data_IF_601392906181
#
_entry.id   IF_601392906181
#
_cell.length_a   1.000
_cell.length_b   1.000
_cell.length_c   1.000
_cell.angle_alpha   90.00
_cell.angle_beta   90.00
_cell.angle_gamma   90.00
#
_symmetry.space_group_name_H-M   'P 1'
#
loop_
_entity.id
_entity.type
_entity.pdbx_description
1 polymer ?
#
# COMPACT_ATOMS: atom_id res chain seq x y z
N UNK A 1 32.52 19.07 -29.04
CA UNK A 1 31.69 17.95 -28.42
C UNK A 1 30.66 18.24 -27.67
N UNK A 2 29.14 18.25 -27.64
CA UNK A 2 28.47 18.75 -26.64
C UNK A 2 28.57 18.27 -25.67
N UNK A 3 28.95 18.78 -24.37
CA UNK A 3 28.47 17.71 -22.93
C UNK A 3 27.30 17.44 -22.90
N UNK A 4 26.73 15.91 -23.15
CA UNK A 4 25.71 16.02 -22.50
C UNK A 4 25.64 16.52 -20.74
N UNK A 5 24.65 17.42 -20.46
CA UNK A 5 24.34 18.07 -19.26
C UNK A 5 23.23 17.12 -19.31
N UNK A 6 23.89 15.90 -18.05
CA UNK A 6 23.15 14.75 -17.76
C UNK A 6 22.15 15.58 -16.91
N UNK A 7 20.73 15.13 -16.93
CA UNK A 7 19.83 15.96 -16.05
C UNK A 7 19.40 15.03 -15.16
N UNK A 8 19.72 15.27 -13.77
CA UNK A 8 19.43 14.15 -12.56
C UNK A 8 17.93 14.23 -11.84
N UNK A 9 17.44 12.99 -12.25
CA UNK A 9 15.94 13.24 -11.61
C UNK A 9 16.44 12.87 -10.01
N UNK A 10 16.12 13.74 -9.25
CA UNK A 10 16.22 13.75 -7.49
C UNK A 10 14.61 13.30 -7.04
N UNK A 11 14.38 12.67 -6.45
CA UNK A 11 13.41 12.19 -5.35
C UNK A 11 13.55 12.38 -4.31
N UNK A 12 13.43 13.97 -3.71
CA UNK A 12 13.65 14.69 -2.45
C UNK A 12 12.88 14.15 -1.09
N UNK A 13 11.81 12.89 -1.26
CA UNK A 13 10.84 12.49 -0.31
C UNK A 13 11.90 11.44 0.16
N UNK A 14 12.45 10.35 -0.60
CA UNK A 14 13.28 8.98 -0.49
C UNK A 14 14.33 9.35 0.68
N UNK A 15 14.73 10.43 0.98
CA UNK A 15 15.95 10.59 2.21
C UNK A 15 15.30 10.77 3.10
N UNK A 16 14.07 11.48 3.68
CA UNK A 16 13.71 11.70 4.70
C UNK A 16 13.45 10.52 5.59
N UNK A 17 13.78 10.67 6.69
CA UNK A 17 13.62 9.70 7.94
C UNK A 17 11.92 9.20 7.65
N UNK A 18 11.25 10.46 8.11
CA UNK A 18 10.12 10.70 8.28
C UNK A 18 9.06 9.80 7.16
N UNK A 19 9.44 9.72 5.74
CA UNK A 19 9.07 9.99 4.55
C UNK A 19 9.11 7.69 4.48
N UNK A 20 10.62 7.08 4.98
CA UNK A 20 10.76 6.07 5.01
C UNK A 20 10.16 5.57 6.23
N UNK A 21 9.86 5.99 7.05
CA UNK A 21 9.21 5.43 8.10
C UNK A 21 7.36 5.25 7.60
N UNK A 22 6.51 6.50 6.94
CA UNK A 22 5.25 6.70 6.50
C UNK A 22 5.08 4.91 5.49
N UNK A 23 6.26 5.06 4.62
CA UNK A 23 6.68 3.65 3.97
C UNK A 23 6.37 2.45 4.72
N UNK A 24 6.93 2.24 5.96
CA UNK A 24 7.19 1.24 6.01
C UNK A 24 5.73 0.76 7.16
N UNK A 25 5.31 2.01 7.74
CA UNK A 25 3.87 1.73 8.25
C UNK A 25 2.25 1.20 6.84
N UNK A 26 2.63 2.10 5.96
CA UNK A 26 2.05 1.80 4.75
C UNK A 26 1.97 0.28 4.33
N UNK A 27 3.38 -0.08 4.20
CA UNK A 27 3.66 -1.61 3.78
C UNK A 27 3.30 -2.62 4.83
N UNK A 28 3.10 -2.77 5.58
CA UNK A 28 2.97 -3.42 7.15
C UNK A 28 1.70 -3.45 7.51
N UNK A 29 0.69 -2.08 7.13
CA UNK A 29 -0.96 -2.16 6.61
C UNK A 29 -1.16 -3.22 5.83
N UNK A 30 -0.60 -2.68 4.55
CA UNK A 30 -1.31 -3.78 3.17
C UNK A 30 -0.94 -5.28 3.67
N UNK A 31 0.32 -5.83 4.08
CA UNK A 31 0.65 -7.18 4.83
C UNK A 31 -0.41 -7.61 5.64
N UNK A 32 -0.44 -6.89 6.75
CA UNK A 32 -1.91 -7.13 7.63
C UNK A 32 -3.34 -7.41 7.43
N UNK A 33 -3.42 -6.77 6.75
CA UNK A 33 -5.06 -6.55 5.53
C UNK A 33 -4.45 -8.11 4.98
N UNK A 34 -3.65 -7.89 4.29
CA UNK A 34 -3.82 -9.73 3.48
C UNK A 34 -3.75 -11.10 3.98
N UNK A 35 -2.98 -10.60 5.25
CA UNK A 35 -2.98 -12.12 6.38
C UNK A 35 -4.65 -11.80 7.05
N UNK A 36 -5.10 -10.78 7.39
CA UNK A 36 -6.54 -11.05 7.86
C UNK A 36 -7.20 -11.39 7.15
N UNK A 37 -7.42 -10.85 5.91
CA UNK A 37 -8.57 -11.52 4.85
C UNK A 37 -7.93 -13.06 4.10
N UNK A 38 -6.92 -13.41 4.54
CA UNK A 38 -6.36 -15.04 4.11
C UNK A 38 -7.01 -15.74 5.02
N UNK A 39 -7.13 -14.91 6.73
CA UNK A 39 -8.01 -15.54 7.94
C UNK A 39 -9.42 -15.93 7.40
N UNK A 40 -9.81 -15.21 6.85
CA UNK A 40 -10.85 -15.06 6.48
C UNK A 40 -11.81 -16.40 5.15
N UNK A 41 -10.84 -15.94 4.23
CA UNK A 41 -10.66 -16.83 3.32
C UNK A 41 -10.62 -18.24 3.52
N UNK A 42 -9.59 -18.78 4.61
CA UNK A 42 -9.13 -20.25 4.63
C UNK A 42 -10.13 -20.30 5.34
N UNK A 43 -10.46 -19.83 6.40
CA UNK A 43 -11.44 -20.21 8.06
C UNK A 43 -12.35 -20.47 7.57
N UNK A 44 -13.38 -18.92 6.39
CA UNK A 44 -14.69 -19.21 6.15
C UNK A 44 -14.92 -19.87 4.72
N UNK A 45 -14.22 -20.77 3.81
CA UNK A 45 -14.01 -21.24 2.87
C UNK A 45 -15.42 -22.21 2.32
N UNK A 46 -15.68 -22.67 2.58
CA UNK A 46 -16.99 -23.45 2.80
C UNK A 46 -18.38 -22.54 2.28
N UNK A 47 -18.30 -21.58 3.40
CA UNK A 47 -19.27 -20.48 3.64
C UNK A 47 -19.16 -19.57 2.51
N UNK A 48 -17.90 -18.88 2.26
CA UNK A 48 -17.80 -18.07 1.13
C UNK A 48 -18.48 -18.13 -0.22
N UNK A 49 -20.01 -17.85 -0.17
CA UNK A 49 -20.77 -18.50 -1.56
C UNK A 49 -20.19 -17.07 -2.71
N UNK A 50 -19.83 -17.28 -3.77
CA UNK A 50 -19.55 -16.28 -4.83
C UNK A 50 -18.54 -15.54 -4.43
N UNK A 51 -17.82 -15.34 -2.95
CA UNK A 51 -17.04 -14.01 -3.05
C UNK A 51 -15.79 -14.37 -2.48
N UNK A 52 -15.34 -15.88 -3.08
CA UNK A 52 -13.97 -16.41 -3.07
C UNK A 52 -12.53 -15.88 -4.02
N UNK A 53 -13.47 -15.61 -4.52
CA UNK A 53 -12.23 -15.11 -6.24
C UNK A 53 -11.83 -13.51 -6.11
N UNK A 54 -13.56 -12.64 -5.43
CA UNK A 54 -13.56 -11.47 -5.29
C UNK A 54 -12.09 -11.44 -3.85
N UNK A 55 -12.30 -11.86 -3.10
CA UNK A 55 -11.58 -11.64 -1.38
C UNK A 55 -9.99 -12.49 -1.98
N UNK A 56 -9.81 -13.10 -2.74
CA UNK A 56 -8.30 -13.44 -3.50
C UNK A 56 -7.99 -12.46 -4.32
N UNK A 57 -8.63 -12.35 -5.02
CA UNK A 57 -8.62 -10.78 -5.82
C UNK A 57 -8.13 -9.78 -5.41
N UNK A 58 -9.04 -9.07 -4.27
CA UNK A 58 -8.44 -7.89 -3.13
C UNK A 58 -6.78 -8.60 -2.75
N UNK A 59 -6.63 -9.95 -2.05
CA UNK A 59 -5.62 -10.01 -1.53
C UNK A 59 -4.07 -9.62 -2.12
N UNK A 60 -4.76 -10.88 -3.69
CA UNK A 60 -3.28 -10.34 -4.84
C UNK A 60 -2.85 -8.82 -5.51
N UNK A 61 -3.96 -7.97 -4.98
CA UNK A 61 -3.61 -6.70 -5.66
C UNK A 61 -3.46 -6.00 -4.05
N UNK A 62 -3.41 -6.16 -2.91
CA UNK A 62 -2.63 -5.61 -1.98
C UNK A 62 -1.42 -6.37 -1.68
N UNK A 63 -1.02 -7.01 -2.04
CA UNK A 63 0.43 -7.36 -2.14
C UNK A 63 1.05 -6.88 -3.35
N UNK A 64 0.65 -6.91 -4.76
CA UNK A 64 0.85 -6.09 -5.79
C UNK A 64 1.32 -4.56 -5.76
N UNK A 65 0.28 -3.71 -4.48
CA UNK A 65 0.49 -2.90 -4.33
C UNK A 65 1.53 -2.57 -3.15
N UNK A 66 1.99 -3.82 -2.32
CA UNK A 66 2.84 -4.04 -1.14
C UNK A 66 3.99 -3.69 -2.17
N UNK A 67 4.32 -4.52 -2.27
CA UNK A 67 5.79 -4.58 -3.33
C UNK A 67 5.66 -2.89 -4.39
N UNK A 68 4.90 -2.34 -4.77
CA UNK A 68 4.68 -1.08 -5.66
C UNK A 68 4.95 -0.08 -4.53
N UNK A 69 4.73 -0.04 -3.31
CA UNK A 69 4.90 1.07 -2.29
C UNK A 69 6.45 0.58 -1.61
N UNK A 70 6.76 -0.67 -1.32
CA UNK A 70 8.58 -1.00 -1.24
C UNK A 70 9.21 -0.09 -2.42
N UNK A 71 8.78 -0.55 -3.77
CA UNK A 71 9.87 0.17 -4.56
C UNK A 71 9.69 1.54 -4.83
N UNK A 72 8.72 2.42 -3.90
CA UNK A 72 8.58 3.95 -4.58
C UNK A 72 7.88 4.43 -5.60
N UNK A 73 6.84 3.70 -6.00
CA UNK A 73 5.95 3.73 -7.14
C UNK A 73 5.22 5.43 -6.98
N UNK A 74 5.06 5.78 -7.97
CA UNK A 74 4.25 6.83 -7.88
C UNK A 74 2.93 6.60 -7.79
N UNK A 75 1.68 6.97 -7.53
CA UNK A 75 0.28 7.35 -7.44
C UNK A 75 -0.12 5.93 -6.94
N UNK A 76 0.52 5.12 -5.70
CA UNK A 76 0.24 3.91 -5.43
C UNK A 76 -0.91 3.97 -3.83
N UNK A 77 -0.26 4.91 -3.49
CA UNK A 77 -0.85 5.24 -2.17
C UNK A 77 -2.33 6.07 -2.34
N UNK A 78 -2.75 6.72 -3.40
CA UNK A 78 -4.57 6.77 -3.62
C UNK A 78 -5.11 5.61 -3.64
N UNK A 79 -4.53 5.31 -4.90
CA UNK A 79 -5.13 3.98 -5.12
C UNK A 79 -5.48 2.57 -3.58
N UNK A 80 -4.47 2.63 -2.80
CA UNK A 80 -4.44 1.78 -2.02
C UNK A 80 -5.83 2.57 -0.99
N UNK A 81 -5.25 3.68 -0.79
CA UNK A 81 -6.72 4.47 0.36
C UNK A 81 -7.75 3.90 -0.60
N UNK A 82 -8.25 4.39 -1.78
CA UNK A 82 -9.50 4.15 -2.60
C UNK A 82 -10.26 3.00 -2.19
N UNK A 83 -9.02 0.92 -2.66
CA UNK A 83 -9.35 -0.23 -2.16
C UNK A 83 -9.69 -0.22 -0.79
N UNK A 84 -8.67 0.14 0.04
CA UNK A 84 -9.10 0.40 1.67
C UNK A 84 -10.51 0.93 1.96
N UNK A 85 -10.56 1.71 1.64
CA UNK A 85 -12.40 2.51 1.66
C UNK A 85 -13.52 1.41 1.37
N UNK A 86 -13.42 0.44 0.37
CA UNK A 86 -14.46 -0.32 0.22
C UNK A 86 -14.00 -1.98 0.75
N UNK A 87 -12.73 -2.17 1.07
CA UNK A 87 -12.55 -3.60 2.04
C UNK A 87 -13.25 -3.11 3.15
N UNK A 88 -12.96 -1.65 3.86
CA UNK A 88 -13.63 -1.58 4.96
C UNK A 88 -14.92 -1.31 5.47
N UNK A 89 -15.84 -1.16 3.66
CA UNK A 89 -17.13 -1.31 3.87
C UNK A 89 -17.82 -2.73 3.73
N UNK A 90 -16.67 -3.51 3.40
CA UNK A 90 -17.03 -5.29 3.04
C UNK A 90 -16.90 -5.83 4.69
N UNK A 91 -15.64 -5.29 5.02
CA UNK A 91 -15.73 -5.62 6.36
C UNK A 91 -16.90 -5.51 6.86
N UNK A 92 -17.83 -4.54 7.47
CA UNK A 92 -18.33 -4.06 8.12
C UNK A 92 -19.49 -4.30 7.55
N UNK A 93 -20.04 -4.63 6.19
CA UNK A 93 -21.23 -5.34 6.08
C UNK A 93 -21.10 -6.97 6.16
N UNK A 94 -20.20 -7.48 5.83
CA UNK A 94 -19.99 -8.94 6.51
C UNK A 94 -19.94 -9.21 8.23
N UNK A 95 -19.27 -8.77 8.70
CA UNK A 95 -18.98 -9.09 10.26
C UNK A 95 -20.49 -9.47 10.83
N UNK A 96 -21.84 -8.39 11.10
CA UNK A 96 -23.12 -9.14 11.11
C UNK A 96 -23.50 -10.74 10.81
N UNK A 97 -23.29 -11.05 9.45
CA UNK A 97 -23.38 -11.95 8.78
C UNK A 97 -22.94 -13.41 9.31
N UNK A 98 -21.13 -12.73 10.05
CA UNK A 98 -20.62 -13.81 11.04
C UNK A 98 -21.36 -14.42 12.10
N UNK A 99 -21.46 -13.47 13.00
CA UNK A 99 -22.14 -13.47 14.35
C UNK A 99 -23.32 -13.96 13.84
N UNK A 100 -24.50 -13.99 13.25
CA UNK A 100 -25.63 -14.57 13.04
C UNK A 100 -25.48 -15.71 12.79
N UNK A 101 -24.36 -16.49 12.52
CA UNK A 101 -23.64 -17.80 12.21
C UNK A 101 -23.55 -18.34 13.53
N UNK A 102 -23.13 -17.46 14.76
CA UNK A 102 -22.77 -18.28 16.07
C UNK A 102 -23.95 -18.92 16.98
N UNK A 103 -24.85 -19.79 15.95
CA UNK A 103 -25.80 -20.78 16.58
C UNK A 103 -25.72 -21.76 16.44
N UNK A 104 -26.35 -22.65 16.82
CA UNK A 104 -26.61 -24.09 16.60
C UNK A 104 -27.64 -24.37 15.45
N UNK A 105 -26.89 -24.89 14.32
CA UNK A 105 -28.01 -25.29 12.95
C UNK A 105 -27.02 -24.43 11.79
N UNK A 106 -25.92 -24.44 12.45
CA UNK A 106 -25.84 -23.18 10.83
C UNK A 106 -24.34 -24.27 10.09
N UNK A 107 -24.15 -24.72 9.64
CA UNK A 107 -22.99 -25.59 8.92
C UNK A 107 -21.65 -24.97 9.59
N UNK A 108 -20.59 -25.80 9.89
CA UNK A 108 -19.57 -25.21 10.71
C UNK A 108 -18.40 -24.73 9.64
N UNK A 109 -17.44 -23.60 10.23
CA UNK A 109 -16.68 -23.26 9.45
C UNK A 109 -15.17 -23.67 10.02
N UNK A 110 -14.19 -23.70 9.34
CA UNK A 110 -12.58 -24.19 9.77
C UNK A 110 -12.71 -23.16 10.79
N UNK A 111 -12.54 -22.47 10.91
CA UNK A 111 -12.49 -21.19 12.07
C UNK A 111 -13.84 -20.67 12.38
N UNK A 112 -14.17 -20.85 13.89
CA UNK A 112 -15.35 -20.21 14.66
C UNK A 112 -15.96 -19.17 13.79
N UNK A 113 -17.02 -19.21 13.81
CA UNK A 113 -18.22 -17.71 13.14
C UNK A 113 -17.92 -16.51 13.84
N UNK A 114 -17.39 -16.33 15.19
CA UNK A 114 -17.42 -15.13 16.31
C UNK A 114 -16.17 -14.65 15.56
N UNK A 115 -15.24 -16.23 15.57
CA UNK A 115 -13.47 -15.06 15.22
C UNK A 115 -13.25 -14.80 13.85
N UNK A 116 -14.50 -15.12 12.99
CA UNK A 116 -14.55 -14.52 11.64
C UNK A 116 -15.37 -13.35 11.52
N UNK A 117 -16.15 -13.17 12.03
CA UNK A 117 -16.75 -11.74 12.47
C UNK A 117 -15.68 -10.82 13.27
N UNK A 118 -15.04 -11.40 14.30
CA UNK A 118 -13.77 -9.67 14.94
C UNK A 118 -12.94 -9.95 14.37
N UNK A 119 -12.43 -10.97 12.72
CA UNK A 119 -11.82 -10.29 12.11
C UNK A 119 -12.03 -9.69 11.31
N UNK A 120 -13.08 -9.50 10.65
CA UNK A 120 -13.59 -8.65 9.66
C UNK A 120 -14.25 -7.07 10.21
N UNK A 121 -14.49 -7.34 11.85
CA UNK A 121 -14.60 -5.83 12.59
C UNK A 121 -13.26 -5.51 12.57
N UNK A 122 -12.00 -6.20 13.01
CA UNK A 122 -10.36 -5.70 13.22
C UNK A 122 -9.97 -4.87 12.05
N UNK A 123 -10.59 -5.40 10.52
CA UNK A 123 -10.28 -5.34 9.44
C UNK A 123 -10.45 -3.40 8.81
N UNK A 124 -11.52 -3.29 9.62
CA UNK A 124 -12.16 -1.98 9.47
C UNK A 124 -11.33 -0.74 10.01
N UNK A 125 -10.74 -0.85 11.17
CA UNK A 125 -9.70 0.06 12.22
C UNK A 125 -7.95 0.26 11.39
N UNK A 126 -7.83 -1.33 10.55
CA UNK A 126 -6.30 -1.30 9.72
C UNK A 126 -7.07 -0.56 8.66
N UNK A 127 -8.05 -1.15 7.93
CA UNK A 127 -8.14 -0.06 6.62
C UNK A 127 -8.01 1.48 7.12
N UNK A 128 -8.97 1.89 8.13
CA UNK A 128 -8.57 3.62 8.24
C UNK A 128 -7.04 4.32 8.41
N UNK A 129 -6.60 3.54 9.65
CA UNK A 129 -5.31 3.42 9.15
C UNK A 129 -4.38 3.40 8.23
N UNK A 130 -4.30 2.34 7.29
CA UNK A 130 -4.39 2.01 6.29
C UNK A 130 -4.92 3.66 5.05
N UNK A 131 -5.78 4.62 5.34
CA UNK A 131 -5.96 5.87 4.18
C UNK A 131 -5.33 6.53 5.14
N UNK A 132 -5.26 6.76 6.43
CA UNK A 132 -4.43 7.58 7.08
C UNK A 132 -3.12 7.84 6.60
N UNK A 133 -2.54 6.97 6.53
CA UNK A 133 -1.18 6.55 6.45
C UNK A 133 -1.03 6.68 4.96
N UNK A 134 -1.81 6.51 3.95
CA UNK A 134 -1.82 6.56 2.68
C UNK A 134 -1.64 7.74 2.45
N UNK A 135 -2.83 8.80 2.61
CA UNK A 135 -3.09 10.04 2.54
C UNK A 135 -1.78 10.87 3.01
N UNK A 136 -1.24 10.58 4.37
CA UNK A 136 -0.02 11.34 4.59
C UNK A 136 1.11 11.33 3.82
N UNK A 137 1.25 9.43 2.98
CA UNK A 137 2.59 9.81 2.54
C UNK A 137 2.46 9.93 0.92
N UNK A 138 0.98 10.53 0.50
CA UNK A 138 1.10 11.14 -0.52
C UNK A 138 1.20 12.75 -0.07
N UNK A 139 1.00 13.27 0.66
CA UNK A 139 1.21 14.52 1.31
C UNK A 139 2.61 14.90 1.85
N UNK A 140 3.49 13.85 1.40
CA UNK A 140 4.96 13.96 1.18
C UNK A 140 5.99 14.35 0.01
N UNK A 141 4.54 14.53 -0.83
CA UNK A 141 5.37 14.34 -2.14
C UNK A 141 5.98 13.26 -2.90
N UNK A 142 5.18 11.96 -3.00
CA UNK A 142 5.91 11.03 -3.33
C UNK A 142 5.75 10.87 -4.73
N UNK A 143 4.37 12.24 -5.45
CA UNK A 143 4.47 11.88 -6.62
C UNK A 143 5.49 13.18 -7.41
N UNK A 144 6.01 13.88 -6.37
CA UNK A 144 7.02 14.42 -7.19
C UNK A 144 8.64 14.36 -7.63
N UNK A 145 9.10 14.96 -8.43
CA UNK A 145 10.30 14.64 -9.29
C UNK A 145 11.04 15.69 -9.63
N UNK A 146 12.21 15.72 -9.09
CA UNK A 146 12.46 17.58 -9.91
C UNK A 146 13.83 17.15 -10.27
N UNK A 147 14.35 17.96 -11.55
CA UNK A 147 15.08 17.71 -12.29
C UNK A 147 15.92 18.41 -11.44
N UNK A 148 17.12 18.25 -11.75
CA UNK A 148 18.75 19.17 -11.39
C UNK A 148 19.64 18.68 -12.29
N UNK A 149 19.97 20.13 -12.70
CA UNK A 149 20.40 20.35 -13.95
C UNK A 149 22.34 20.51 -12.78
N UNK A 150 23.10 19.82 -13.56
CA UNK A 150 24.68 19.33 -12.79
C UNK A 150 24.96 21.03 -12.85
N UNK A 151 25.32 21.63 -11.83
CA UNK A 151 26.43 22.55 -11.90
C UNK A 151 27.59 22.79 -12.73
N UNK A 152 27.77 23.25 -13.77
CA UNK A 152 28.83 23.31 -14.82
C UNK A 152 30.31 23.66 -13.45
N UNK A 153 31.32 22.10 -14.25
CA UNK A 153 32.62 22.67 -13.97
C UNK A 153 33.35 23.44 -14.05
N UNK A 154 33.38 24.23 -12.62
CA UNK A 154 34.41 25.07 -12.72
C UNK A 154 35.57 25.01 -13.59
N UNK A 155 35.82 25.77 -14.39
CA UNK A 155 37.34 25.52 -15.54
C UNK A 155 38.16 24.93 -14.53
N UNK A 156 38.94 24.36 -14.82
CA UNK A 156 40.31 23.64 -14.00
C UNK A 156 41.24 24.93 -14.28
N UNK A 157 41.52 25.55 -13.11
CA UNK A 157 42.72 26.47 -13.06
C UNK A 157 44.11 26.02 -14.06
N UNK A 158 44.05 27.19 -15.25
CA UNK A 158 44.94 26.52 -16.00
C UNK A 158 44.66 25.53 -17.56
N UNK A 159 43.88 25.54 -17.76
CA UNK A 159 43.40 25.36 -19.22
C UNK A 159 43.43 26.69 -20.16
N UNK A 160 44.47 26.68 -20.68
CA UNK A 160 44.84 28.13 -21.43
C UNK A 160 44.17 27.46 -22.49
N UNK A 161 43.17 28.78 -23.75
CA UNK A 161 42.58 28.47 -24.77
C UNK A 161 44.25 28.67 -25.71
N UNK A 162 44.10 27.56 -26.68
CA UNK A 162 45.38 27.64 -27.16
C UNK A 162 44.66 28.52 -28.52
N UNK A 163 45.27 29.91 -28.45
CA UNK A 163 44.81 31.14 -29.54
C UNK A 163 45.79 30.29 -30.73
N UNK A 164 45.21 29.90 -31.70
CA UNK A 164 45.75 30.26 -33.11
C UNK A 164 45.81 31.28 -33.64
#
# INVERSE_FOLDING_TARGET
>A
MAEESTVIIDHPNRDKAASKATRLVVLALLLVSVVLMLLVTAGGWDQLQGTKAVLIGYELVYLVMAVYVARWNRGVLPVAAALAIILAIFGAVAAPGWFDRDHAGFAPSSIDAATLGAICVILIPVQVLLIAFAMRGFGQAWNVEVERNPVPRAPRPGAHPHLA
#
